data_IF_007124974416
#
_entry.id   IF_007124974416
#
_cell.length_a   1.000
_cell.length_b   1.000
_cell.length_c   1.000
_cell.angle_alpha   90.00
_cell.angle_beta   90.00
_cell.angle_gamma   90.00
#
_symmetry.space_group_name_H-M   'P 1'
#
loop_
_entity.id
_entity.type
_entity.pdbx_description
1 polymer ?
#
# COMPACT_ATOMS: atom_id res chain seq x y z
N UNK A 1 -8.37 24.18 -18.91
CA UNK A 1 -6.86 24.55 -17.99
C UNK A 1 -8.09 24.62 -16.85
N UNK A 2 -9.17 24.61 -16.80
CA UNK A 2 -10.03 25.44 -15.26
C UNK A 2 -9.60 23.97 -14.42
N UNK A 3 -9.63 22.27 -14.92
CA UNK A 3 -9.88 21.02 -14.32
C UNK A 3 -8.58 20.83 -13.59
N UNK A 4 -7.42 20.79 -14.30
CA UNK A 4 -6.08 20.62 -14.00
C UNK A 4 -5.88 21.62 -12.43
N UNK A 5 -6.29 23.25 -12.67
CA UNK A 5 -5.96 24.36 -11.51
C UNK A 5 -6.66 23.98 -10.77
N UNK A 6 -7.79 23.67 -11.03
CA UNK A 6 -8.92 22.62 -9.78
C UNK A 6 -8.76 21.80 -9.03
N UNK A 7 -7.76 20.69 -9.79
CA UNK A 7 -7.69 19.52 -9.13
C UNK A 7 -6.05 19.56 -8.32
N UNK A 8 -5.15 20.55 -8.48
CA UNK A 8 -4.30 21.13 -7.89
C UNK A 8 -4.57 21.74 -6.77
N UNK A 9 -5.56 22.79 -7.07
CA UNK A 9 -6.09 23.64 -5.57
C UNK A 9 -6.47 23.05 -4.49
N UNK A 10 -7.35 21.72 -4.77
CA UNK A 10 -7.56 20.85 -4.03
C UNK A 10 -6.81 20.41 -3.53
N UNK A 11 -5.65 19.67 -3.67
CA UNK A 11 -4.88 18.73 -3.45
C UNK A 11 -3.91 20.01 -2.44
N UNK A 12 -3.22 21.01 -2.97
CA UNK A 12 -2.70 21.72 -2.34
C UNK A 12 -3.40 21.79 -1.06
N UNK A 13 -4.66 22.84 -0.84
CA UNK A 13 -5.58 22.67 0.05
C UNK A 13 -5.66 21.94 1.59
N UNK A 14 -5.77 20.94 0.62
CA UNK A 14 -5.49 19.55 1.88
C UNK A 14 -4.51 19.18 2.67
N UNK A 15 -3.17 19.04 1.84
CA UNK A 15 -2.34 19.51 2.78
C UNK A 15 -1.57 20.60 3.10
N UNK A 16 -2.19 21.87 2.85
CA UNK A 16 -2.41 22.88 3.90
C UNK A 16 -2.57 22.28 5.14
N UNK A 17 -4.14 21.55 4.85
CA UNK A 17 -5.00 21.96 6.08
C UNK A 17 -4.71 20.69 7.10
N UNK A 18 -4.21 19.95 6.06
CA UNK A 18 -3.54 18.37 7.14
C UNK A 18 -2.12 18.91 8.48
N UNK A 19 -1.45 20.08 7.41
CA UNK A 19 -0.32 20.49 7.97
C UNK A 19 -0.81 21.42 9.05
N UNK A 20 -1.79 22.52 8.71
CA UNK A 20 -2.43 22.89 9.97
C UNK A 20 -2.84 22.04 11.57
N UNK A 21 -3.78 21.29 11.52
CA UNK A 21 -3.88 20.09 12.01
C UNK A 21 -3.16 19.60 12.72
N UNK A 22 -2.02 19.30 12.05
CA UNK A 22 -0.24 19.10 12.48
C UNK A 22 0.12 19.73 13.34
N UNK A 23 0.40 20.83 12.80
CA UNK A 23 1.15 22.04 13.79
C UNK A 23 0.46 22.49 15.08
N UNK A 24 -1.05 22.63 14.97
CA UNK A 24 -1.89 23.15 15.94
C UNK A 24 -1.68 21.66 16.99
N UNK A 25 -1.61 20.67 16.76
CA UNK A 25 -1.95 19.17 17.45
C UNK A 25 -0.33 19.39 18.48
N UNK A 26 1.08 19.50 17.68
CA UNK A 26 2.23 19.72 17.73
C UNK A 26 2.38 21.26 19.27
N UNK A 27 1.43 22.21 18.63
CA UNK A 27 1.64 23.31 19.52
C UNK A 27 1.10 22.85 20.63
N UNK A 28 -0.02 22.81 21.09
CA UNK A 28 -0.95 22.19 21.81
C UNK A 28 -0.74 20.96 22.64
N UNK A 29 -0.13 20.34 22.21
CA UNK A 29 -0.13 19.14 22.91
C UNK A 29 1.06 18.96 24.19
N UNK A 30 0.56 18.85 25.15
CA UNK A 30 2.07 18.17 26.44
C UNK A 30 3.54 17.84 25.94
N UNK A 31 4.34 18.23 26.46
CA UNK A 31 5.65 17.83 25.99
C UNK A 31 5.76 15.85 25.69
N UNK A 32 6.02 15.47 24.95
CA UNK A 32 6.17 14.03 24.71
C UNK A 32 7.08 13.99 25.84
N UNK A 33 7.44 12.41 26.68
CA UNK A 33 8.36 12.25 27.12
C UNK A 33 9.25 11.38 25.76
N UNK A 34 10.76 11.74 26.48
CA UNK A 34 11.85 10.78 25.43
C UNK A 34 12.32 9.73 25.63
N UNK A 35 12.11 9.56 26.72
CA UNK A 35 12.57 8.03 27.86
C UNK A 35 11.65 7.54 28.60
N UNK A 36 12.33 5.62 28.47
CA UNK A 36 11.56 5.11 29.45
C UNK A 36 10.29 4.31 28.48
N UNK A 37 8.95 3.84 29.58
CA UNK A 37 8.39 3.08 28.76
C UNK A 37 7.31 3.66 27.95
N UNK A 38 7.03 4.82 27.85
CA UNK A 38 6.62 6.09 27.36
C UNK A 38 6.91 6.11 25.98
N UNK A 39 8.24 5.82 25.60
CA UNK A 39 8.71 5.83 23.78
C UNK A 39 8.57 4.33 23.58
N UNK A 40 8.58 3.38 24.42
CA UNK A 40 9.05 1.90 24.18
C UNK A 40 7.55 1.42 23.27
N UNK A 41 8.07 0.65 22.38
CA UNK A 41 7.26 -0.33 21.70
C UNK A 41 5.60 -0.50 22.66
N UNK A 42 4.44 -0.40 22.17
CA UNK A 42 3.37 -0.93 23.18
C UNK A 42 3.60 -3.15 23.18
N UNK A 43 3.92 -3.14 24.45
CA UNK A 43 4.22 -4.54 24.49
C UNK A 43 4.00 -4.73 26.33
N UNK A 44 3.16 -4.32 26.90
CA UNK A 44 2.90 -4.58 28.50
C UNK A 44 4.03 -4.71 29.39
N UNK A 45 5.32 -3.66 29.26
CA UNK A 45 6.72 -3.56 29.37
C UNK A 45 7.28 -4.52 29.50
N UNK A 46 7.19 -5.71 28.60
CA UNK A 46 8.30 -6.71 27.53
C UNK A 46 9.22 -5.67 26.79
N UNK A 47 10.83 -6.35 26.30
CA UNK A 47 11.42 -5.51 26.03
C UNK A 47 11.09 -5.18 24.47
N UNK A 48 11.04 -4.48 23.81
CA UNK A 48 10.79 -3.56 22.44
C UNK A 48 11.42 -5.57 21.51
N UNK A 49 10.94 -6.19 20.52
CA UNK A 49 11.02 -7.35 20.25
C UNK A 49 12.60 -6.64 19.31
N UNK A 50 14.07 -7.06 19.71
CA UNK A 50 14.69 -6.59 19.25
C UNK A 50 15.31 -7.57 17.41
N UNK A 51 14.73 -7.54 16.97
CA UNK A 51 14.75 -8.13 15.37
C UNK A 51 14.02 -9.85 15.10
N UNK A 52 12.94 -9.53 16.08
CA UNK A 52 11.95 -11.07 15.36
C UNK A 52 12.29 -10.88 13.90
N UNK A 53 12.49 -11.84 13.20
CA UNK A 53 12.19 -12.15 11.97
C UNK A 53 10.65 -11.14 11.55
N UNK A 54 10.81 -10.06 10.69
CA UNK A 54 9.60 -9.58 9.97
C UNK A 54 8.51 -10.76 9.39
N UNK A 55 8.21 -11.67 9.56
CA UNK A 55 7.18 -12.03 8.73
C UNK A 55 6.49 -11.33 8.05
N UNK A 56 6.67 -11.36 6.80
CA UNK A 56 5.97 -10.73 5.90
C UNK A 56 4.45 -11.87 5.90
N UNK A 57 3.44 -11.56 5.76
CA UNK A 57 2.10 -11.93 5.50
C UNK A 57 2.15 -12.35 4.59
N UNK A 58 2.93 -13.28 3.93
CA UNK A 58 2.64 -14.32 2.39
C UNK A 58 1.04 -13.70 1.87
N UNK A 59 0.08 -13.79 2.55
CA UNK A 59 -0.83 -13.43 1.78
C UNK A 59 -1.28 -12.08 1.59
N UNK A 60 -0.68 -11.24 2.61
CA UNK A 60 -1.05 -9.60 2.04
C UNK A 60 -0.03 -9.84 0.86
N UNK A 61 1.08 -10.18 0.54
CA UNK A 61 1.79 -10.11 -0.39
C UNK A 61 1.47 -10.48 -1.56
N UNK A 62 0.96 -11.48 -1.62
CA UNK A 62 -0.15 -12.42 -2.87
C UNK A 62 -1.52 -11.21 -3.34
N UNK A 63 -1.85 -11.05 -1.87
CA UNK A 63 -3.02 -9.74 -2.21
C UNK A 63 -2.76 -8.25 -3.05
N UNK A 64 -1.30 -8.11 -2.74
CA UNK A 64 -0.91 -6.89 -3.15
C UNK A 64 -0.32 -6.87 -5.04
N UNK A 65 -0.05 -8.07 -4.95
CA UNK A 65 0.33 -8.84 -6.51
C UNK A 65 -0.95 -8.85 -7.85
N UNK A 66 -1.91 -9.66 -7.06
CA UNK A 66 -3.51 -9.39 -7.27
C UNK A 66 -4.10 -7.81 -7.12
N UNK A 67 -3.83 -7.29 -6.63
CA UNK A 67 -4.11 -6.36 -7.11
C UNK A 67 -3.36 -5.02 -7.60
N UNK A 68 -2.48 -4.93 -7.78
CA UNK A 68 -1.60 -4.81 -9.14
C UNK A 68 -1.78 -5.18 -10.40
N UNK A 69 -2.16 -6.35 -10.60
CA UNK A 69 -1.88 -7.06 -11.40
C UNK A 69 -3.61 -6.56 -12.34
N UNK A 70 -4.50 -6.67 -11.32
CA UNK A 70 -6.17 -5.98 -12.02
C UNK A 70 -6.18 -4.83 -11.69
N UNK A 71 -5.55 -3.34 -11.16
CA UNK A 71 -5.89 -2.51 -11.67
C UNK A 71 -4.80 -2.21 -12.53
N UNK A 72 -3.28 -2.57 -13.03
CA UNK A 72 -2.95 -2.06 -14.69
C UNK A 72 -4.12 -2.73 -15.92
N UNK A 73 -4.98 -3.77 -15.51
CA UNK A 73 -5.68 -4.85 -16.17
C UNK A 73 -6.40 -2.95 -16.68
N UNK A 74 -7.34 -2.65 -15.18
CA UNK A 74 -8.36 -1.61 -15.87
C UNK A 74 -7.61 -0.40 -16.29
N UNK A 75 -6.45 0.13 -16.16
CA UNK A 75 -6.14 0.52 -16.98
C UNK A 75 -6.26 0.88 -18.02
N UNK A 76 -5.21 -0.44 -18.93
CA UNK A 76 -4.95 -0.86 -20.43
C UNK A 76 -6.68 -0.98 -20.67
N UNK A 77 -7.56 -1.60 -20.04
CA UNK A 77 -9.09 -1.68 -20.92
C UNK A 77 -9.39 -0.36 -20.65
N UNK A 78 -9.19 0.44 -19.78
CA UNK A 78 -9.27 2.14 -19.79
C UNK A 78 -9.13 3.08 -21.17
N UNK A 79 -7.59 3.12 -21.35
CA UNK A 79 -6.48 3.04 -22.85
C UNK A 79 -7.20 2.98 -23.75
N UNK A 80 -7.88 1.17 -23.57
CA UNK A 80 -8.16 0.91 -24.77
C UNK A 80 -9.64 0.95 -25.69
N UNK A 81 -10.37 1.77 -24.73
CA UNK A 81 -11.80 2.55 -24.92
C UNK A 81 -12.00 1.97 -26.71
N UNK A 82 -11.06 2.59 -27.49
CA UNK A 82 -11.10 3.63 -28.71
C UNK A 82 -11.09 2.23 -30.00
N UNK A 83 -10.27 1.00 -29.36
CA UNK A 83 -9.58 0.02 -30.41
C UNK A 83 -8.03 0.11 -29.92
N UNK A 84 -7.14 -1.12 -30.06
CA UNK A 84 -7.25 -2.85 -30.72
C UNK A 84 -7.22 -3.62 -29.62
N UNK A 85 -8.46 -4.48 -29.69
CA UNK A 85 -8.81 -5.43 -28.89
C UNK A 85 -7.36 -6.81 -28.19
N UNK A 86 -6.42 -6.40 -29.55
CA UNK A 86 -5.10 -7.44 -29.27
C UNK A 86 -4.48 -7.29 -28.20
N UNK A 87 -4.00 -6.02 -27.95
CA UNK A 87 -3.09 -5.20 -26.99
C UNK A 87 -4.29 -6.05 -25.56
N UNK A 88 -5.48 -5.69 -25.37
CA UNK A 88 -5.77 -5.90 -24.28
C UNK A 88 -6.20 -7.61 -23.90
N UNK A 89 -6.25 -8.72 -25.22
CA UNK A 89 -6.26 -9.62 -25.07
C UNK A 89 -4.75 -10.34 -24.65
N UNK A 90 -3.68 -9.85 -25.49
CA UNK A 90 -2.36 -10.08 -24.55
C UNK A 90 -2.25 -9.89 -23.43
N UNK A 91 -2.68 -8.66 -22.75
CA UNK A 91 -2.33 -8.38 -21.42
C UNK A 91 -3.10 -9.45 -20.50
N UNK A 92 -4.07 -9.35 -20.49
CA UNK A 92 -5.51 -10.64 -20.09
C UNK A 92 -4.50 -11.58 -20.20
N UNK A 93 -3.85 -12.16 -21.30
CA UNK A 93 -3.42 -14.09 -21.19
C UNK A 93 -2.19 -13.52 -20.25
N UNK A 94 -1.14 -12.70 -20.30
CA UNK A 94 0.02 -12.49 -19.82
C UNK A 94 -0.57 -12.60 -17.86
N UNK A 95 -1.98 -11.52 -17.80
CA UNK A 95 -1.86 -11.35 -16.62
C UNK A 95 -2.98 -12.74 -16.00
N UNK A 96 -3.21 -13.41 -16.68
CA UNK A 96 -3.96 -14.33 -16.23
C UNK A 96 -2.68 -15.88 -16.13
N UNK A 97 -1.90 -15.55 -17.23
CA UNK A 97 -0.30 -16.67 -16.79
C UNK A 97 -0.15 -16.26 -15.45
N UNK A 98 0.35 -14.83 -15.21
CA UNK A 98 0.90 -14.30 -13.89
C UNK A 98 0.43 -14.54 -12.76
N UNK A 99 -1.52 -14.57 -12.70
CA UNK A 99 -2.21 -15.32 -11.81
C UNK A 99 -1.85 -16.32 -11.20
N UNK A 100 -1.71 -17.30 -11.92
CA UNK A 100 -2.16 -18.83 -12.39
C UNK A 100 -0.43 -19.22 -12.06
N UNK A 101 0.19 -18.51 -12.09
CA UNK A 101 1.62 -18.88 -11.23
C UNK A 101 1.64 -18.54 -10.03
N UNK A 102 1.26 -17.04 -9.43
CA UNK A 102 1.19 -16.84 -8.42
C UNK A 102 0.30 -17.92 -7.45
N UNK A 103 -0.75 -18.12 -8.05
CA UNK A 103 -1.87 -19.71 -7.54
C UNK A 103 -1.14 -20.66 -7.25
N UNK A 104 -0.24 -21.08 -8.07
CA UNK A 104 0.50 -22.60 -8.49
C UNK A 104 1.50 -22.78 -7.26
N UNK A 105 1.64 -21.48 -6.95
CA UNK A 105 3.43 -21.49 -6.30
C UNK A 105 3.11 -22.34 -4.44
N UNK A 106 3.36 -23.10 -4.50
CA UNK A 106 2.97 -24.00 -3.27
C UNK A 106 3.10 -23.19 -1.99
N UNK A 107 1.83 -23.97 -0.83
CA UNK A 107 1.97 -23.78 -0.06
C UNK A 107 3.27 -23.95 0.90
N UNK A 108 4.13 -24.53 0.48
CA UNK A 108 5.21 -25.14 0.54
C UNK A 108 5.76 -23.81 1.11
N UNK A 109 6.35 -23.13 0.95
CA UNK A 109 7.05 -21.64 1.39
C UNK A 109 6.76 -20.84 2.92
N UNK A 110 5.27 -21.45 2.88
CA UNK A 110 4.48 -21.23 4.59
C UNK A 110 4.73 -21.56 5.84
N UNK A 111 5.00 -22.86 5.46
CA UNK A 111 5.67 -24.01 6.67
C UNK A 111 6.60 -24.25 6.79
N UNK A 112 7.30 -23.15 6.50
CA UNK A 112 8.80 -23.20 7.41
C UNK A 112 9.60 -21.90 8.16
N UNK A 113 8.49 -21.17 8.11
CA UNK A 113 8.22 -19.78 8.62
C UNK A 113 7.31 -20.12 9.84
N UNK A 114 7.14 -20.94 10.69
CA UNK A 114 6.88 -21.01 11.95
C UNK A 114 7.84 -21.44 13.04
#
# INVERSE_FOLDING_TARGET
MDLILGFALVLVLSLIFAGVIILLGRSVAPKARTTGAAVESYACGEPAFEGGKIQFNLPLFNYALYFLFFESLGFILFLSWQSPGLVVITYLLVTLVAAMYVSLTPKELSQEAV
#
